data_IF_385206117638
#
_entry.id   IF_385206117638
#
_cell.length_a   1.000
_cell.length_b   1.000
_cell.length_c   1.000
_cell.angle_alpha   90.00
_cell.angle_beta   90.00
_cell.angle_gamma   90.00
#
_symmetry.space_group_name_H-M   'P 1'
#
loop_
_entity.id
_entity.type
_entity.pdbx_description
1 polymer ?
#
# COMPACT_ATOMS: atom_id res chain seq x y z
N UNK A 1 6.79 26.28 -64.32
CA UNK A 1 7.31 27.05 -63.05
C UNK A 1 6.72 26.44 -62.00
N UNK A 2 6.73 25.33 -61.03
CA UNK A 2 5.42 25.62 -60.37
C UNK A 2 6.17 25.81 -59.23
N UNK A 3 5.01 26.67 -58.92
CA UNK A 3 5.02 27.28 -57.13
C UNK A 3 3.71 26.28 -56.33
N UNK A 4 4.02 25.56 -55.40
CA UNK A 4 2.89 25.14 -54.42
C UNK A 4 3.04 25.54 -53.26
N UNK A 5 2.67 26.91 -53.06
CA UNK A 5 2.65 27.41 -51.67
C UNK A 5 1.61 26.48 -50.33
N UNK A 6 2.37 25.39 -49.98
CA UNK A 6 1.63 24.65 -48.83
C UNK A 6 1.79 25.32 -47.96
N UNK A 7 0.83 25.83 -47.10
CA UNK A 7 0.83 26.45 -45.57
C UNK A 7 0.80 25.11 -44.86
N UNK A 8 1.95 24.90 -44.22
CA UNK A 8 1.92 24.14 -43.31
C UNK A 8 1.08 24.06 -41.79
N UNK A 9 0.37 23.22 -41.86
CA UNK A 9 -0.92 23.13 -40.82
C UNK A 9 0.16 22.32 -39.66
N UNK A 10 0.69 23.47 -39.22
CA UNK A 10 1.03 22.93 -37.63
C UNK A 10 0.20 22.37 -36.77
N UNK A 11 0.02 20.83 -36.65
CA UNK A 11 -0.71 19.86 -36.49
C UNK A 11 -0.18 20.02 -34.85
N UNK A 12 -1.19 20.56 -33.80
CA UNK A 12 -1.24 20.80 -32.61
C UNK A 12 -1.13 19.00 -32.35
N UNK A 13 0.03 18.42 -31.76
CA UNK A 13 0.29 17.32 -30.38
C UNK A 13 -1.49 17.39 -29.97
N UNK A 14 -2.41 16.42 -30.58
CA UNK A 14 -2.88 16.08 -28.92
C UNK A 14 -2.53 15.08 -28.53
N UNK A 15 -1.96 15.32 -27.13
CA UNK A 15 -1.06 14.16 -26.32
C UNK A 15 -2.25 13.15 -26.21
N UNK A 16 -1.88 12.07 -27.01
CA UNK A 16 -2.56 10.51 -26.55
C UNK A 16 -1.93 9.82 -26.38
N UNK A 17 -2.53 8.85 -25.36
CA UNK A 17 -2.06 7.76 -24.10
C UNK A 17 -0.90 7.48 -24.40
N UNK A 18 -0.68 6.78 -25.82
CA UNK A 18 0.04 5.73 -26.66
C UNK A 18 1.75 6.91 -26.18
N UNK A 19 1.37 7.97 -26.69
CA UNK A 19 2.96 9.18 -26.64
C UNK A 19 3.04 9.26 -25.34
N UNK A 20 2.40 9.54 -24.37
CA UNK A 20 3.18 9.40 -22.44
C UNK A 20 3.78 8.02 -22.21
N UNK A 21 3.13 7.01 -22.74
CA UNK A 21 4.16 5.69 -22.08
C UNK A 21 5.24 5.91 -23.09
N UNK A 22 5.43 5.86 -24.50
CA UNK A 22 6.50 6.11 -25.17
C UNK A 22 7.73 7.34 -24.94
N UNK A 23 7.49 8.50 -24.20
CA UNK A 23 8.08 9.66 -23.48
C UNK A 23 8.50 9.19 -22.28
N UNK A 24 7.68 8.66 -21.36
CA UNK A 24 8.10 7.93 -19.84
C UNK A 24 9.54 6.86 -20.79
N UNK A 25 9.31 5.84 -21.66
CA UNK A 25 9.77 4.89 -21.79
C UNK A 25 11.56 5.96 -22.34
N UNK A 26 11.79 6.59 -23.05
CA UNK A 26 12.36 7.97 -23.42
C UNK A 26 13.15 8.61 -22.49
N UNK A 27 12.28 9.19 -21.78
CA UNK A 27 13.28 9.58 -20.27
C UNK A 27 13.74 8.11 -19.63
N UNK A 28 13.05 7.26 -18.84
CA UNK A 28 13.67 6.52 -18.28
C UNK A 28 14.83 5.74 -19.08
N UNK A 29 15.01 5.87 -20.43
CA UNK A 29 16.23 5.04 -21.19
C UNK A 29 17.15 6.51 -21.57
N UNK A 30 16.84 7.57 -21.21
CA UNK A 30 18.19 8.38 -21.47
C UNK A 30 19.27 8.48 -20.49
N UNK A 31 20.32 8.81 -21.14
CA UNK A 31 21.67 8.38 -20.45
C UNK A 31 22.29 9.83 -19.79
N UNK A 32 21.69 10.52 -20.50
CA UNK A 32 22.41 12.00 -20.21
C UNK A 32 21.28 13.09 -19.14
N UNK A 33 20.49 11.91 -17.90
CA UNK A 33 20.15 13.19 -17.16
C UNK A 33 20.70 13.83 -16.61
N UNK A 34 20.56 15.03 -16.98
CA UNK A 34 21.18 15.60 -15.36
C UNK A 34 20.06 16.06 -14.44
N UNK A 35 20.87 16.13 -12.79
CA UNK A 35 20.36 16.19 -11.42
C UNK A 35 19.98 17.54 -11.59
N UNK A 36 18.75 17.80 -10.90
CA UNK A 36 18.31 19.29 -10.64
C UNK A 36 17.61 18.88 -8.97
N UNK A 37 17.67 20.61 -8.75
CA UNK A 37 16.65 20.95 -7.54
C UNK A 37 14.89 20.96 -8.23
N UNK A 38 14.27 20.52 -7.47
CA UNK A 38 12.49 19.72 -7.52
C UNK A 38 11.89 21.26 -7.75
N UNK A 39 12.62 22.81 -7.50
CA UNK A 39 12.45 23.76 -7.67
C UNK A 39 12.79 24.36 -8.77
N UNK A 40 13.21 23.79 -9.95
CA UNK A 40 13.79 23.67 -11.00
C UNK A 40 12.80 23.07 -12.12
N UNK A 41 11.57 22.55 -11.75
CA UNK A 41 10.88 21.88 -12.53
C UNK A 41 9.47 22.89 -12.54
N UNK A 42 8.70 22.69 -13.64
CA UNK A 42 7.00 23.59 -13.71
C UNK A 42 6.52 23.99 -12.62
N UNK A 43 5.86 24.90 -12.26
CA UNK A 43 5.50 25.37 -10.93
C UNK A 43 4.19 24.06 -10.85
N UNK A 44 3.36 23.83 -11.80
CA UNK A 44 2.21 22.64 -11.63
C UNK A 44 2.94 21.52 -11.33
N UNK A 45 4.27 20.81 -11.83
CA UNK A 45 4.74 19.60 -11.66
C UNK A 45 5.42 19.97 -9.99
N UNK A 46 5.78 21.08 -9.24
CA UNK A 46 5.75 20.99 -7.97
C UNK A 46 5.34 20.78 -7.09
N UNK A 47 4.00 21.42 -7.69
CA UNK A 47 2.79 21.40 -6.30
C UNK A 47 1.83 19.86 -6.44
N UNK A 48 2.33 19.17 -7.68
CA UNK A 48 2.05 17.90 -7.25
C UNK A 48 2.93 16.47 -6.46
N UNK A 49 4.06 17.39 -7.13
CA UNK A 49 5.47 16.48 -6.07
C UNK A 49 5.04 16.63 -4.78
N UNK A 50 5.07 17.90 -5.17
CA UNK A 50 5.06 18.34 -2.91
C UNK A 50 3.49 17.48 -2.19
N UNK A 51 2.55 17.60 -2.99
CA UNK A 51 0.98 17.08 -2.97
C UNK A 51 1.44 15.31 -2.81
N UNK A 52 2.09 14.85 -3.45
CA UNK A 52 2.09 13.95 -3.32
C UNK A 52 2.97 13.26 -1.86
N UNK A 53 3.82 13.77 -1.59
CA UNK A 53 5.17 13.55 -1.04
C UNK A 53 4.50 13.68 0.68
N UNK A 54 3.45 14.95 0.15
CA UNK A 54 2.48 15.25 2.07
C UNK A 54 1.41 14.18 2.26
N UNK A 55 0.70 13.74 1.20
CA UNK A 55 -0.52 12.97 1.01
C UNK A 55 0.05 11.62 1.51
N UNK A 56 1.23 11.00 0.79
CA UNK A 56 1.92 9.31 1.24
C UNK A 56 3.23 9.30 2.17
N UNK A 57 3.32 10.52 2.37
CA UNK A 57 4.61 10.44 3.79
C UNK A 57 5.88 9.77 3.17
N UNK A 58 5.74 10.53 1.66
CA UNK A 58 7.37 10.42 1.06
C UNK A 58 7.65 11.72 0.78
N UNK A 59 9.42 11.56 0.39
CA UNK A 59 10.40 12.27 0.14
C UNK A 59 10.58 12.36 -1.10
N UNK A 60 11.48 13.28 -1.40
CA UNK A 60 12.15 13.84 -2.89
C UNK A 60 13.58 13.13 -2.78
N UNK A 61 13.62 12.22 -3.36
CA UNK A 61 14.75 11.71 -2.80
C UNK A 61 15.95 11.90 -4.37
N UNK A 62 15.86 12.03 -5.58
CA UNK A 62 16.35 12.81 -6.70
C UNK A 62 15.31 13.42 -7.99
N UNK A 63 15.96 14.30 -8.21
CA UNK A 63 14.88 15.11 -9.70
C UNK A 63 15.94 15.50 -10.58
N UNK A 64 15.51 15.20 -11.59
CA UNK A 64 16.40 14.52 -12.92
C UNK A 64 15.76 15.47 -14.46
N UNK A 65 16.34 15.88 -15.36
CA UNK A 65 15.99 16.48 -16.34
C UNK A 65 16.47 15.23 -17.43
N UNK A 66 15.91 15.02 -18.27
CA UNK A 66 15.91 14.74 -19.47
C UNK A 66 16.01 15.53 -20.75
N UNK A 67 17.45 16.25 -21.08
CA UNK A 67 17.46 17.35 -21.88
C UNK A 67 16.43 17.14 -23.58
N UNK A 68 15.49 18.10 -23.30
CA UNK A 68 14.41 17.86 -24.13
C UNK A 68 13.51 16.63 -24.47
N UNK A 69 13.60 15.67 -23.56
CA UNK A 69 12.22 14.54 -23.27
C UNK A 69 11.39 15.06 -21.94
N UNK A 70 11.71 15.73 -21.03
CA UNK A 70 11.23 15.81 -19.71
C UNK A 70 11.80 15.47 -18.50
N UNK A 71 11.03 15.20 -17.37
CA UNK A 71 11.75 15.09 -15.88
C UNK A 71 10.71 14.06 -15.43
N UNK A 72 12.04 13.27 -14.51
CA UNK A 72 12.02 12.07 -13.93
C UNK A 72 12.05 12.65 -11.84
N UNK A 73 11.10 12.57 -11.46
CA UNK A 73 11.40 12.65 -9.90
C UNK A 73 10.84 11.54 -9.09
N UNK A 74 12.07 10.72 -8.22
CA UNK A 74 12.28 9.73 -7.44
C UNK A 74 11.78 10.52 -5.80
N UNK A 75 10.93 9.12 -5.64
CA UNK A 75 10.19 9.77 -4.49
C UNK A 75 10.42 8.11 -3.28
N UNK A 76 10.91 8.82 -1.92
CA UNK A 76 10.80 7.46 -1.24
C UNK A 76 9.88 7.21 -0.15
N UNK A 77 9.41 6.05 0.45
CA UNK A 77 8.47 6.41 1.86
C UNK A 77 9.82 6.59 2.77
N UNK A 78 8.92 7.37 3.76
CA UNK A 78 9.78 8.24 4.87
C UNK A 78 9.63 6.99 6.15
N UNK A 79 8.61 6.56 6.46
CA UNK A 79 8.18 5.52 7.72
C UNK A 79 7.40 4.56 7.20
N UNK A 80 7.41 3.68 8.31
CA UNK A 80 6.54 2.30 8.04
C UNK A 80 6.74 0.84 7.59
N UNK A 81 6.48 0.35 7.00
CA UNK A 81 6.16 -1.47 6.72
C UNK A 81 7.04 -0.85 5.20
N UNK A 82 7.05 -0.12 4.39
CA UNK A 82 7.14 0.09 3.10
C UNK A 82 8.26 1.24 3.17
N UNK A 83 8.73 1.53 4.47
CA UNK A 83 10.18 2.64 4.12
C UNK A 83 11.07 2.43 3.17
N UNK A 84 11.39 3.30 2.53
CA UNK A 84 12.83 3.11 1.66
C UNK A 84 12.19 2.58 0.42
N UNK A 85 11.08 2.32 0.50
CA UNK A 85 10.62 2.05 -1.41
C UNK A 85 10.20 3.06 -1.41
N UNK A 86 10.80 3.16 -3.01
CA UNK A 86 11.10 4.45 -3.84
C UNK A 86 10.08 3.96 -5.57
N UNK A 87 9.24 5.28 -5.50
CA UNK A 87 8.45 5.25 -6.82
C UNK A 87 8.87 6.80 -7.76
N UNK A 88 8.86 6.73 -9.16
CA UNK A 88 9.33 7.17 -9.95
C UNK A 88 7.77 8.15 -10.29
N UNK A 89 7.50 9.66 -10.73
CA UNK A 89 6.75 10.23 -11.30
C UNK A 89 7.79 10.72 -12.69
N UNK A 90 6.81 10.78 -13.84
CA UNK A 90 7.62 11.60 -14.88
C UNK A 90 6.38 12.57 -15.59
N UNK A 91 7.14 13.74 -15.77
CA UNK A 91 6.42 15.20 -16.60
C UNK A 91 7.54 15.13 -17.64
N UNK A 92 6.22 15.95 -18.67
CA UNK A 92 7.03 16.65 -19.94
C UNK A 92 7.24 18.14 -19.17
N UNK A 93 8.25 18.38 -20.46
CA UNK A 93 8.21 19.94 -20.44
C UNK A 93 8.02 21.30 -19.95
N UNK A 94 6.04 20.83 -19.87
CA UNK A 94 5.16 21.71 -20.06
C UNK A 94 4.80 21.67 -18.78
N UNK A 95 4.84 20.05 -18.16
CA UNK A 95 5.18 20.14 -16.50
C UNK A 95 3.67 19.14 -16.25
N UNK A 96 3.17 18.96 -17.35
CA UNK A 96 1.87 17.84 -16.95
C UNK A 96 2.51 16.32 -17.06
N UNK A 97 1.99 15.73 -15.94
CA UNK A 97 2.14 14.60 -15.27
C UNK A 97 2.29 13.60 -16.60
N UNK A 98 2.89 12.74 -16.43
CA UNK A 98 2.59 11.66 -17.82
C UNK A 98 1.97 10.28 -16.90
N UNK A 99 1.09 9.69 -17.43
CA UNK A 99 0.87 8.09 -17.41
C UNK A 99 0.97 7.29 -18.67
N UNK A 100 1.33 6.37 -17.84
CA UNK A 100 1.02 4.74 -18.92
C UNK A 100 -0.46 4.29 -18.94
N UNK A 101 -1.45 4.55 -18.28
CA UNK A 101 -2.92 4.36 -18.31
C UNK A 101 -3.59 5.86 -18.17
N UNK A 102 -3.86 6.10 -19.45
CA UNK A 102 -4.72 7.30 -20.23
C UNK A 102 -6.06 8.04 -19.55
N UNK A 103 -5.55 8.33 -18.28
CA UNK A 103 -6.76 9.59 -17.55
C UNK A 103 -6.41 11.08 -17.85
N UNK A 104 -7.38 11.00 -19.06
CA UNK A 104 -7.43 12.90 -18.68
C UNK A 104 -7.87 13.31 -17.53
N UNK A 105 -7.58 14.18 -16.97
CA UNK A 105 -7.72 14.78 -15.84
C UNK A 105 -7.73 14.22 -14.84
N UNK A 106 -6.38 14.07 -13.64
CA UNK A 106 -5.98 15.11 -12.46
C UNK A 106 -7.39 14.26 -11.27
N UNK A 107 -7.83 13.17 -11.37
CA UNK A 107 -7.93 12.13 -10.45
C UNK A 107 -6.75 10.14 -10.55
N UNK A 108 -6.19 9.54 -9.83
CA UNK A 108 -6.22 8.81 -9.82
C UNK A 108 -6.89 7.97 -9.64
N UNK A 109 -7.54 7.28 -11.12
CA UNK A 109 -8.49 6.37 -11.04
C UNK A 109 -7.42 4.69 -10.91
N UNK A 110 -7.70 4.44 -9.74
CA UNK A 110 -7.44 3.19 -9.44
C UNK A 110 -6.36 2.72 -8.79
N UNK A 111 -5.50 3.46 -8.64
CA UNK A 111 -3.86 3.03 -7.88
C UNK A 111 -4.65 3.64 -6.31
N UNK A 112 -5.10 3.15 -5.79
CA UNK A 112 -5.46 3.34 -4.11
C UNK A 112 -4.12 3.84 -3.88
N UNK A 113 -3.94 5.19 -3.44
CA UNK A 113 -3.11 5.55 -2.98
C UNK A 113 -2.63 4.52 -1.58
N UNK A 114 -1.40 3.97 -1.45
CA UNK A 114 -0.38 2.98 -0.41
C UNK A 114 -1.33 3.53 0.29
N UNK A 115 -2.37 3.12 0.71
CA UNK A 115 -3.40 3.01 2.06
C UNK A 115 -2.11 3.67 3.22
N UNK A 116 -1.84 4.10 3.48
CA UNK A 116 -1.23 4.42 5.06
C UNK A 116 -1.29 2.95 5.87
N UNK A 117 -0.22 2.09 6.46
CA UNK A 117 -0.32 1.10 6.99
C UNK A 117 -1.71 1.38 7.90
N UNK A 118 -2.48 1.04 8.02
CA UNK A 118 -3.68 0.78 9.29
C UNK A 118 -2.74 0.31 10.34
N UNK A 119 -1.46 0.36 10.60
CA UNK A 119 -1.27 -0.29 12.10
C UNK A 119 -0.36 0.62 12.01
N UNK A 120 0.31 0.91 13.34
CA UNK A 120 1.29 1.44 13.72
C UNK A 120 2.14 0.43 14.64
N UNK A 121 3.54 0.96 14.26
CA UNK A 121 4.58 -0.13 14.83
C UNK A 121 4.81 0.52 16.42
N UNK A 122 4.76 -0.48 17.22
CA UNK A 122 5.23 -0.58 18.52
C UNK A 122 6.81 -0.54 18.79
N UNK A 123 7.54 0.77 19.10
CA UNK A 123 8.93 0.64 19.17
C UNK A 123 9.93 0.13 20.43
N UNK A 124 10.69 -0.54 20.12
CA UNK A 124 11.49 -0.41 19.06
C UNK A 124 11.20 -1.10 18.10
N UNK A 125 12.16 -0.81 16.87
CA UNK A 125 11.97 -1.13 15.69
C UNK A 125 13.20 -1.34 14.99
N UNK A 126 13.76 -2.33 14.48
CA UNK A 126 14.91 -2.98 13.66
C UNK A 126 14.82 -2.84 12.71
N UNK A 127 15.84 -2.18 11.70
CA UNK A 127 15.83 -2.22 10.49
C UNK A 127 17.41 -3.14 10.27
N UNK A 128 17.52 -3.86 9.36
CA UNK A 128 18.35 -4.51 8.00
C UNK A 128 19.29 -3.61 6.86
N UNK A 129 19.67 -2.67 6.94
CA UNK A 129 19.77 -1.80 5.60
C UNK A 129 20.81 -2.96 4.48
N UNK A 130 20.86 -2.55 3.06
CA UNK A 130 20.90 -3.09 2.22
C UNK A 130 22.84 -3.03 2.20
N UNK A 131 23.59 -2.58 2.89
CA UNK A 131 24.77 -2.84 2.94
C UNK A 131 25.25 -4.12 4.34
N UNK A 132 23.50 -4.50 5.09
CA UNK A 132 23.69 -5.22 6.32
C UNK A 132 24.11 -4.46 8.05
N UNK A 133 24.16 -3.16 7.66
CA UNK A 133 24.41 -2.12 8.37
C UNK A 133 23.07 -2.53 9.00
N UNK A 134 22.57 -2.34 10.32
CA UNK A 134 21.26 -1.94 11.41
C UNK A 134 21.01 -0.32 11.70
N UNK A 135 19.82 -0.56 11.21
CA UNK A 135 18.97 1.34 12.23
C UNK A 135 18.06 0.54 13.30
N UNK A 136 18.27 0.66 14.26
CA UNK A 136 17.25 0.81 15.70
C UNK A 136 16.33 2.29 15.42
N UNK A 137 15.16 2.23 15.09
CA UNK A 137 14.28 3.27 15.57
C UNK A 137 13.38 2.86 17.20
N UNK A 138 13.96 4.01 17.74
CA UNK A 138 13.52 3.74 18.88
C UNK A 138 12.37 4.32 19.21
N UNK A 139 11.66 5.27 18.35
CA UNK A 139 10.41 6.45 18.68
C UNK A 139 10.10 6.55 16.90
N UNK A 140 8.82 7.04 16.62
CA UNK A 140 8.50 8.02 15.54
C UNK A 140 9.15 8.69 14.66
N UNK A 141 10.48 9.45 15.52
CA UNK A 141 11.17 10.52 15.39
C UNK A 141 12.37 10.03 14.47
N UNK A 142 13.03 8.30 15.33
CA UNK A 142 13.86 7.82 14.47
C UNK A 142 13.61 7.33 13.35
N UNK A 143 12.51 7.07 12.44
CA UNK A 143 12.98 7.16 11.03
C UNK A 143 13.65 8.06 10.10
N UNK A 144 13.95 9.07 10.83
CA UNK A 144 15.27 10.06 9.67
C UNK A 144 16.39 9.48 9.42
N UNK A 145 16.49 8.61 10.78
CA UNK A 145 18.22 7.74 10.61
C UNK A 145 17.84 6.91 9.07
N UNK A 146 16.90 6.40 8.68
CA UNK A 146 16.79 5.71 7.48
C UNK A 146 17.34 6.57 6.59
N UNK A 147 16.45 7.88 6.42
CA UNK A 147 16.23 8.85 5.09
C UNK A 147 18.05 9.39 5.27
N UNK A 148 18.32 10.00 6.37
CA UNK A 148 19.81 10.07 6.53
C UNK A 148 20.93 9.03 5.77
N UNK A 149 20.67 7.37 5.85
CA UNK A 149 21.66 6.55 5.48
C UNK A 149 21.46 6.22 3.98
N UNK A 150 20.19 6.48 3.04
CA UNK A 150 19.98 6.62 2.14
C UNK A 150 20.84 8.11 1.35
N UNK A 151 20.38 9.27 1.82
CA UNK A 151 21.51 10.24 1.89
C UNK A 151 22.53 9.73 1.40
N UNK A 152 23.20 9.00 2.48
CA UNK A 152 24.87 8.87 2.25
C UNK A 152 24.95 7.55 0.98
N UNK A 153 24.84 6.87 0.82
CA UNK A 153 24.13 5.98 -0.28
C UNK A 153 24.01 6.48 -1.04
N UNK A 154 23.07 7.29 -1.97
CA UNK A 154 22.78 8.06 -2.92
C UNK A 154 22.36 6.66 -4.55
N UNK A 155 23.21 5.61 -4.68
CA UNK A 155 23.50 4.51 -5.80
C UNK A 155 22.40 3.48 -5.12
N UNK A 156 21.98 3.19 -3.63
CA UNK A 156 21.60 2.46 -3.46
C UNK A 156 19.91 1.84 -3.79
N UNK A 157 19.24 1.20 -4.59
CA UNK A 157 17.58 1.32 -4.58
C UNK A 157 16.54 0.34 -3.87
N UNK A 158 17.85 -0.49 -3.12
CA UNK A 158 17.20 -1.59 -2.28
C UNK A 158 16.54 -0.94 -1.23
N UNK A 159 15.42 -1.61 -0.66
CA UNK A 159 14.88 -1.41 0.57
C UNK A 159 15.20 -1.74 2.20
N UNK A 160 15.22 -1.85 2.54
CA UNK A 160 15.73 -2.41 4.14
C UNK A 160 14.84 -3.84 4.50
N UNK A 161 15.35 -4.25 5.43
CA UNK A 161 14.35 -5.54 5.76
C UNK A 161 14.15 -5.56 7.06
N UNK A 162 13.09 -6.20 7.81
CA UNK A 162 12.75 -5.54 9.07
C UNK A 162 13.29 -6.66 9.79
N UNK A 163 13.65 -6.23 11.05
CA UNK A 163 13.92 -7.66 11.53
C UNK A 163 13.10 -7.95 12.97
N UNK A 164 12.51 -9.22 12.56
CA UNK A 164 11.73 -9.80 13.48
C UNK A 164 12.17 -10.55 14.85
N UNK A 165 11.09 -10.48 15.58
CA UNK A 165 9.87 -9.95 15.57
C UNK A 165 9.48 -8.63 16.14
N UNK A 166 8.46 -8.34 15.23
CA UNK A 166 8.43 -6.72 15.48
C UNK A 166 6.58 -6.40 15.93
N UNK A 167 5.87 -5.94 16.90
CA UNK A 167 4.87 -5.31 17.32
C UNK A 167 4.79 -4.27 16.89
N UNK A 168 3.00 -4.68 16.26
CA UNK A 168 2.33 -3.67 15.68
C UNK A 168 0.63 -3.48 16.29
N UNK A 169 0.13 -1.96 15.85
CA UNK A 169 -0.95 -1.63 16.95
C UNK A 169 -1.65 -1.32 15.77
N UNK A 170 -2.68 -2.33 15.81
CA UNK A 170 -4.05 -1.55 14.49
C UNK A 170 -4.56 -0.47 14.98
N UNK A 171 -5.59 0.26 14.18
CA UNK A 171 -6.36 1.32 14.78
C UNK A 171 -7.85 1.39 15.32
N UNK A 172 -8.21 -0.18 15.85
CA UNK A 172 -8.58 -0.58 16.81
C UNK A 172 -8.46 -0.59 18.27
N UNK A 173 -7.11 -0.50 18.41
CA UNK A 173 -6.57 -0.28 19.57
C UNK A 173 -5.74 -1.86 19.99
N UNK A 174 -5.56 -3.14 18.90
CA UNK A 174 -5.40 -4.67 19.01
C UNK A 174 -3.97 -4.57 18.65
N UNK A 175 -3.42 -4.95 19.32
CA UNK A 175 -1.66 -5.61 19.02
C UNK A 175 -1.48 -6.67 18.49
N UNK A 176 -0.61 -6.71 17.75
CA UNK A 176 -0.06 -8.15 16.90
C UNK A 176 1.50 -8.46 17.24
N UNK A 177 1.82 -9.24 17.32
CA UNK A 177 3.64 -9.24 17.30
C UNK A 177 3.66 -10.03 15.67
N UNK A 178 4.14 -10.03 14.73
CA UNK A 178 4.05 -10.20 13.84
C UNK A 178 6.17 -11.07 14.00
N UNK A 179 6.21 -12.39 13.24
CA UNK A 179 6.97 -13.11 13.15
C UNK A 179 8.00 -13.14 12.24
N UNK A 180 6.90 -13.61 10.96
CA UNK A 180 7.92 -13.15 9.66
C UNK A 180 7.34 -12.28 8.81
N UNK A 181 7.92 -11.99 7.61
CA UNK A 181 7.98 -11.13 6.30
C UNK A 181 6.14 -11.67 5.89
N UNK A 182 5.37 -13.04 5.61
CA UNK A 182 4.55 -13.63 5.39
C UNK A 182 3.09 -12.49 6.70
N UNK A 183 3.56 -13.04 7.55
CA UNK A 183 2.84 -12.08 8.68
C UNK A 183 2.52 -10.93 8.04
N UNK A 184 3.73 -10.44 7.93
CA UNK A 184 3.72 -8.63 7.67
C UNK A 184 3.09 -8.33 6.46
N UNK A 185 3.12 -9.20 5.51
CA UNK A 185 2.42 -9.13 4.24
C UNK A 185 0.34 -9.77 4.35
N UNK A 186 0.27 -10.06 5.71
CA UNK A 186 -1.42 -10.28 5.79
C UNK A 186 -1.50 -9.20 6.61
N UNK A 187 -0.81 -8.40 7.46
CA UNK A 187 -1.07 -7.67 8.38
C UNK A 187 -1.48 -6.19 7.29
N UNK A 188 -0.35 -6.20 6.44
CA UNK A 188 -0.79 -5.04 4.96
C UNK A 188 -1.87 -5.14 4.72
N UNK A 189 -1.87 -6.32 4.35
CA UNK A 189 -3.59 -7.00 3.53
C UNK A 189 -4.50 -6.33 4.07
N UNK A 190 -4.68 -6.50 5.59
CA UNK A 190 -5.73 -5.99 6.24
C UNK A 190 -6.15 -4.78 6.08
N UNK A 191 -5.05 -4.16 6.03
CA UNK A 191 -5.23 -2.57 5.82
C UNK A 191 -5.60 -2.05 4.07
N UNK A 192 -5.56 -3.12 3.06
CA UNK A 192 -5.57 -2.22 1.65
C UNK A 192 -7.01 -2.84 1.97
N UNK A 193 -7.64 -3.23 2.76
CA UNK A 193 -8.95 -4.04 2.63
C UNK A 193 -8.83 -5.48 1.52
N UNK A 194 -7.54 -5.57 1.65
CA UNK A 194 -7.35 -6.73 0.66
C UNK A 194 -6.50 -7.91 1.42
N UNK A 195 -6.66 -8.07 2.64
CA UNK A 195 -6.76 -9.21 3.77
C UNK A 195 -8.19 -9.98 3.42
N UNK A 196 -8.43 -10.72 2.88
CA UNK A 196 -9.15 -11.32 2.34
C UNK A 196 -10.35 -10.80 1.83
N UNK A 197 -10.47 -9.47 1.65
CA UNK A 197 -11.20 -8.61 0.71
C UNK A 197 -11.07 -7.84 0.48
N UNK A 198 -10.63 -7.88 -0.63
CA UNK A 198 -10.41 -7.46 -2.25
C UNK A 198 -9.31 -8.55 -3.30
N UNK A 199 -10.04 -9.32 -3.99
CA UNK A 199 -10.23 -9.44 -5.19
C UNK A 199 -11.42 -8.63 -5.49
N UNK A 200 -11.67 -8.24 -7.00
CA UNK A 200 -12.66 -7.77 -7.43
C UNK A 200 -14.05 -9.07 -7.42
N UNK A 201 -15.49 -8.90 -7.08
CA UNK A 201 -16.33 -9.83 -6.67
C UNK A 201 -16.36 -10.84 -6.25
N UNK A 202 -15.64 -11.00 -4.72
CA UNK A 202 -16.59 -12.03 -3.88
C UNK A 202 -16.85 -11.71 -2.84
N UNK A 203 -18.43 -11.72 -3.16
CA UNK A 203 -19.39 -12.28 -1.97
C UNK A 203 -18.52 -13.19 -1.04
N UNK A 204 -18.73 -13.07 0.23
CA UNK A 204 -18.37 -14.23 0.74
C UNK A 204 -19.06 -15.74 0.74
N UNK A 205 -18.08 -16.36 -0.24
CA UNK A 205 -18.81 -17.66 -0.76
C UNK A 205 -19.20 -18.10 0.30
N UNK A 206 -19.27 -18.10 1.52
CA UNK A 206 -20.49 -19.05 2.27
C UNK A 206 -20.86 -17.72 3.57
N UNK A 207 -21.78 -17.68 4.06
CA UNK A 207 -22.04 -16.98 5.19
C UNK A 207 -21.96 -18.10 6.47
N UNK A 208 -21.61 -16.93 7.75
CA UNK A 208 -21.86 -18.02 9.04
C UNK A 208 -23.51 -18.22 9.56
N UNK A 209 -23.92 -19.03 9.80
CA UNK A 209 -25.05 -19.82 10.15
C UNK A 209 -25.18 -18.97 12.03
N UNK A 210 -26.18 -18.17 11.69
CA UNK A 210 -26.35 -18.05 13.24
C UNK A 210 -27.17 -18.19 14.26
N UNK A 211 -26.85 -18.35 15.43
CA UNK A 211 -26.03 -18.04 16.11
C UNK A 211 -24.88 -18.64 16.26
N UNK A 212 -23.69 -17.56 16.83
CA UNK A 212 -22.34 -18.33 16.84
C UNK A 212 -21.90 -17.80 18.32
N UNK A 213 -20.80 -18.68 19.09
CA UNK A 213 -20.76 -18.40 19.98
C UNK A 213 -18.88 -17.93 19.76
N UNK A 214 -18.51 -16.81 20.71
CA UNK A 214 -17.15 -16.51 20.14
C UNK A 214 -16.50 -16.67 22.16
N UNK A 215 -15.20 -17.00 22.56
CA UNK A 215 -14.78 -17.38 23.56
C UNK A 215 -14.18 -16.12 23.76
N UNK A 216 -13.79 -15.20 23.87
CA UNK A 216 -12.67 -14.01 24.25
C UNK A 216 -11.54 -14.53 24.94
N UNK A 217 -10.40 -13.96 25.18
CA UNK A 217 -9.53 -14.52 25.66
C UNK A 217 -9.42 -14.24 27.51
N UNK A 218 -10.30 -13.34 28.15
CA UNK A 218 -10.40 -13.34 29.56
C UNK A 218 -11.49 -14.70 29.89
N UNK A 219 -11.87 -15.62 28.80
CA UNK A 219 -13.16 -16.90 29.11
C UNK A 219 -14.12 -16.20 28.83
N UNK A 220 -14.52 -15.10 28.72
CA UNK A 220 -15.90 -14.74 28.51
C UNK A 220 -16.58 -15.18 27.20
N UNK A 221 -17.55 -15.42 26.96
CA UNK A 221 -18.46 -16.38 25.75
C UNK A 221 -19.13 -14.91 25.19
N UNK A 222 -19.45 -14.71 24.14
CA UNK A 222 -20.34 -13.65 23.65
C UNK A 222 -21.21 -14.73 22.39
N UNK A 223 -22.42 -14.83 22.34
CA UNK A 223 -23.07 -15.32 21.44
C UNK A 223 -23.54 -13.72 20.87
N UNK A 224 -23.61 -14.75 19.27
CA UNK A 224 -23.67 -13.76 18.29
C UNK A 224 -24.80 -14.23 17.19
N UNK A 225 -26.13 -13.33 17.21
CA UNK A 225 -27.23 -13.92 16.85
C UNK A 225 -27.49 -13.43 15.28
N UNK A 226 -26.88 -12.33 15.13
CA UNK A 226 -26.90 -11.82 13.57
C UNK A 226 -25.64 -11.32 13.27
N UNK A 227 -25.82 -10.64 12.00
CA UNK A 227 -24.10 -9.69 11.24
C UNK A 227 -23.91 -8.71 11.99
N UNK A 228 -25.56 -8.57 12.86
CA UNK A 228 -25.14 -7.10 13.93
C UNK A 228 -24.56 -6.70 14.96
N UNK A 229 -24.91 -8.08 15.49
CA UNK A 229 -24.22 -8.72 16.63
C UNK A 229 -22.82 -8.99 16.94
N UNK A 230 -22.08 -8.68 16.01
CA UNK A 230 -21.07 -8.39 15.74
C UNK A 230 -20.04 -7.18 16.49
N UNK A 231 -20.82 -6.23 16.91
CA UNK A 231 -20.39 -5.09 17.58
C UNK A 231 -20.27 -5.35 18.86
N UNK A 232 -20.52 -6.49 19.76
CA UNK A 232 -20.71 -6.86 21.09
C UNK A 232 -18.98 -6.84 20.62
N UNK A 233 -18.39 -7.84 20.11
CA UNK A 233 -16.70 -8.49 19.99
C UNK A 233 -16.01 -7.25 19.95
N UNK A 234 -16.53 -5.82 19.45
CA UNK A 234 -15.67 -4.86 19.13
C UNK A 234 -15.92 -4.19 20.23
N UNK A 235 -17.26 -3.71 20.78
CA UNK A 235 -17.21 -3.38 22.80
C UNK A 235 -16.85 -3.98 23.75
N UNK A 236 -16.21 -5.08 23.42
CA UNK A 236 -15.60 -5.67 24.64
C UNK A 236 -14.20 -5.49 24.64
N UNK A 237 -13.72 -5.32 23.28
CA UNK A 237 -12.12 -5.24 23.22
C UNK A 237 -12.11 -3.59 23.91
N UNK A 238 -12.90 -2.57 23.26
CA UNK A 238 -13.01 -1.15 23.77
C UNK A 238 -12.92 -0.87 25.39
N UNK A 239 -13.63 -2.13 26.51
CA UNK A 239 -13.70 -2.41 27.63
C UNK A 239 -12.68 -3.19 27.99
N UNK A 240 -12.08 -3.96 27.84
CA UNK A 240 -10.70 -4.44 27.36
C UNK A 240 -9.46 -4.30 27.06
N UNK A 241 -8.94 -3.59 27.50
CA UNK A 241 -7.84 -2.42 26.04
C UNK A 241 -6.67 -3.45 26.32
N UNK A 242 -6.15 -4.18 27.72
CA UNK A 242 -5.47 -4.99 27.52
C UNK A 242 -5.17 -6.25 27.09
N UNK A 243 -6.44 -6.67 26.45
CA UNK A 243 -6.58 -7.62 25.53
C UNK A 243 -6.07 -8.02 24.39
N UNK A 244 -4.97 -7.95 24.28
CA UNK A 244 -4.21 -8.20 22.27
C UNK A 244 -5.00 -9.74 22.07
N UNK A 245 -5.47 -10.28 22.08
CA UNK A 245 -5.44 -11.80 21.81
C UNK A 245 -7.32 -11.80 21.42
N UNK A 246 -7.42 -12.37 19.90
CA UNK A 246 -9.17 -12.39 19.13
C UNK A 246 -10.02 -13.46 19.89
N UNK A 247 -11.45 -12.94 20.11
CA UNK A 247 -11.72 -14.36 20.48
C UNK A 247 -12.05 -15.71 19.49
N UNK A 248 -12.14 -16.61 19.94
CA UNK A 248 -11.99 -17.80 19.26
C UNK A 248 -13.43 -18.41 19.10
N UNK A 249 -13.89 -18.70 17.76
CA UNK A 249 -15.09 -19.30 17.27
C UNK A 249 -14.91 -20.75 18.61
N UNK A 250 -16.07 -20.55 19.05
CA UNK A 250 -16.58 -22.11 19.24
C UNK A 250 -17.26 -23.15 18.33
N UNK A 251 -16.66 -24.03 18.03
CA UNK A 251 -16.85 -25.11 17.41
C UNK A 251 -17.99 -26.26 17.77
N UNK A 252 -18.88 -27.04 17.07
CA UNK A 252 -19.21 -26.59 15.55
C UNK A 252 -19.68 -25.09 15.16
N UNK A 253 -19.43 -25.07 14.08
CA UNK A 253 -20.42 -24.14 13.59
C UNK A 253 -20.70 -24.44 12.28
N UNK A 254 -21.64 -23.78 11.59
CA UNK A 254 -22.53 -23.96 10.30
C UNK A 254 -21.95 -22.72 9.00
N UNK A 255 -21.91 -23.31 8.43
CA UNK A 255 -21.67 -21.94 6.93
C UNK A 255 -22.90 -22.62 5.91
N UNK A 256 -23.15 -21.72 5.36
CA UNK A 256 -24.27 -21.41 4.04
C UNK A 256 -23.40 -20.99 2.81
N UNK A 257 -22.62 -21.53 1.96
CA UNK A 257 -22.63 -21.44 0.73
C UNK A 257 -23.92 -20.66 -0.11
N UNK A 258 -23.28 -19.80 -1.47
CA UNK A 258 -24.02 -19.08 -2.07
C UNK A 258 -25.21 -19.77 -2.74
N UNK A 259 -25.47 -21.19 -2.75
CA UNK A 259 -26.06 -22.17 -3.50
C UNK A 259 -27.17 -22.38 -2.67
N UNK A 260 -27.05 -21.93 -1.09
CA UNK A 260 -27.90 -22.91 -0.18
C UNK A 260 -27.56 -23.91 0.75
N UNK A 261 -26.55 -24.41 -0.09
CA UNK A 261 -25.85 -25.49 0.53
C UNK A 261 -25.21 -25.04 2.10
N UNK A 262 -25.53 -26.47 2.91
CA UNK A 262 -24.69 -26.05 4.52
C UNK A 262 -23.36 -26.90 4.54
N UNK A 263 -22.68 -26.58 5.36
CA UNK A 263 -21.47 -27.25 5.94
C UNK A 263 -21.40 -27.25 7.11
N UNK A 264 -21.11 -28.29 8.16
CA UNK A 264 -20.86 -28.66 9.63
C UNK A 264 -19.00 -27.82 9.76
N UNK A 265 -19.14 -27.13 10.10
CA UNK A 265 -16.98 -27.09 10.63
C UNK A 265 -16.98 -27.54 12.05
N UNK A 266 -15.95 -28.56 12.31
CA UNK A 266 -15.64 -28.75 13.40
C UNK A 266 -14.58 -28.17 13.89
N UNK A 267 -13.67 -27.50 13.54
CA UNK A 267 -12.40 -27.07 14.24
C UNK A 267 -12.12 -26.00 13.00
N UNK A 268 -10.95 -25.03 13.25
CA UNK A 268 -10.27 -24.11 13.01
C UNK A 268 -9.71 -24.53 11.64
N UNK A 269 -8.94 -25.67 11.63
CA UNK A 269 -8.32 -26.55 10.23
C UNK A 269 -9.45 -26.65 8.85
N UNK A 270 -10.55 -27.24 9.56
CA UNK A 270 -12.10 -27.23 9.03
C UNK A 270 -12.06 -25.86 8.32
N UNK A 271 -11.93 -25.26 9.08
CA UNK A 271 -12.62 -23.46 8.95
C UNK A 271 -11.70 -23.20 7.47
N UNK A 272 -10.33 -23.24 7.91
CA UNK A 272 -9.26 -22.77 6.80
C UNK A 272 -9.39 -23.50 5.34
N UNK A 273 -9.66 -24.76 5.51
CA UNK A 273 -9.65 -25.59 4.68
C UNK A 273 -11.26 -25.57 3.98
N UNK A 274 -12.34 -25.02 4.32
CA UNK A 274 -13.28 -24.62 3.59
C UNK A 274 -13.09 -22.53 2.62
N UNK A 275 -12.43 -22.04 3.77
CA UNK A 275 -11.76 -21.18 2.77
C UNK A 275 -11.34 -21.44 1.86
N UNK A 276 -9.70 -21.99 2.10
CA UNK A 276 -8.88 -22.29 0.91
C UNK A 276 -9.74 -22.72 -0.51
N UNK A 277 -10.87 -23.74 -0.40
CA UNK A 277 -11.42 -24.62 -1.23
C UNK A 277 -12.36 -23.42 -2.21
N UNK A 278 -13.24 -23.03 -1.75
CA UNK A 278 -13.98 -21.80 -1.92
C UNK A 278 -13.36 -20.60 -2.73
N UNK A 279 -12.01 -20.19 -2.18
CA UNK A 279 -11.31 -19.52 -3.23
C UNK A 279 -10.51 -19.71 -4.34
N UNK A 280 -10.41 -20.66 -4.68
CA UNK A 280 -9.82 -21.20 -6.09
C UNK A 280 -11.01 -21.87 -7.13
N UNK A 281 -12.65 -21.24 -6.72
CA UNK A 281 -13.50 -21.79 -7.73
C UNK A 281 -13.91 -20.40 -8.47
#
# INVERSE_FOLDING_TARGET
>A
MFIFAACNQQEGLNPTTSDDAALISAIQSATNKQEINVSALPTDSQDEVSGECSRDEKYVATARMASGLGYEVSMRQTRGSDVGDETSAYFDLEGRRLSEEGGRSGKPRGKKGRRKDCFDFVYPVTLTMPDASTVTVADSSGWSAVKDWYEANPDVNDRPSLNFPVDITFEDGTTKTITSEDEMREAKAYCGGTGDRKGKDRTPCFDLTYPVNITMPDGTNLTIESKEGWSAVKDWHRNNPDATERGALQFPITITYEGGATQTINSEEEMRAARETCGND
#
